data_IF_459601774527
#
_entry.id   IF_459601774527
#
_cell.length_a   1.000
_cell.length_b   1.000
_cell.length_c   1.000
_cell.angle_alpha   90.00
_cell.angle_beta   90.00
_cell.angle_gamma   90.00
#
_symmetry.space_group_name_H-M   'P 1'
#
loop_
_entity.id
_entity.type
_entity.pdbx_description
1 polymer ?
#
# COMPACT_ATOMS: atom_id res chain seq x y z
N UNK A 1 -4.58 -45.33 4.92
CA UNK A 1 -4.49 -44.27 5.82
C UNK A 1 -4.27 -42.80 4.68
N UNK A 2 -5.84 -42.33 4.65
CA UNK A 2 -6.07 -41.54 4.14
C UNK A 2 -5.49 -40.10 5.02
N UNK A 3 -4.84 -39.32 3.78
CA UNK A 3 -4.39 -38.05 3.79
C UNK A 3 -4.89 -36.88 2.84
N UNK A 4 -6.10 -36.56 3.92
CA UNK A 4 -6.77 -35.56 3.49
C UNK A 4 -6.26 -34.19 3.71
N UNK A 5 -5.41 -33.53 3.08
CA UNK A 5 -4.51 -32.12 2.83
C UNK A 5 -5.71 -31.47 2.06
N UNK A 6 -6.96 -30.74 2.91
CA UNK A 6 -7.69 -30.00 2.53
C UNK A 6 -7.37 -28.51 2.92
N UNK A 7 -6.70 -27.79 2.68
CA UNK A 7 -6.07 -26.17 2.59
C UNK A 7 -6.71 -25.29 1.50
N UNK A 8 -8.39 -25.32 1.73
CA UNK A 8 -8.79 -24.37 1.32
C UNK A 8 -8.68 -23.35 2.24
N UNK A 9 -8.29 -21.79 1.43
CA UNK A 9 -8.03 -20.70 2.39
C UNK A 9 -8.27 -19.53 0.96
N UNK A 10 -9.43 -19.60 0.57
CA UNK A 10 -10.02 -18.80 -0.44
C UNK A 10 -10.23 -17.68 0.25
N UNK A 11 -9.38 -16.41 0.14
CA UNK A 11 -8.97 -14.95 -0.18
C UNK A 11 -9.36 -14.43 -0.91
N UNK A 12 -10.30 -13.96 -1.80
CA UNK A 12 -10.33 -13.38 -3.44
C UNK A 12 -10.60 -12.12 -2.76
N UNK A 13 -9.79 -11.14 -3.19
CA UNK A 13 -9.87 -10.41 -4.41
C UNK A 13 -10.55 -8.65 -4.19
N UNK A 14 -9.33 -7.65 -4.19
CA UNK A 14 -9.69 -6.70 -5.22
C UNK A 14 -10.55 -6.39 -6.41
N UNK A 15 -11.38 -5.51 -6.28
CA UNK A 15 -12.39 -5.28 -8.00
C UNK A 15 -11.75 -4.72 -8.48
N UNK A 16 -11.88 -4.58 -10.00
CA UNK A 16 -12.13 -3.90 -11.19
C UNK A 16 -12.13 -4.18 -12.17
N UNK A 17 -13.41 -4.18 -12.91
CA UNK A 17 -13.55 -3.86 -14.27
C UNK A 17 -13.80 -5.72 -15.17
N UNK A 18 -15.32 -5.44 -15.39
CA UNK A 18 -15.95 -6.56 -16.14
C UNK A 18 -15.53 -6.65 -17.53
N UNK A 19 -14.85 -7.37 -18.42
CA UNK A 19 -15.88 -7.89 -19.80
C UNK A 19 -14.65 -9.13 -20.07
N UNK A 20 -15.23 -10.23 -20.32
CA UNK A 20 -16.39 -10.59 -21.85
C UNK A 20 -15.64 -11.79 -22.66
N UNK A 21 -16.00 -12.65 -22.47
CA UNK A 21 -16.19 -14.29 -22.78
C UNK A 21 -14.87 -14.12 -24.05
N UNK A 22 -14.54 -14.99 -24.52
CA UNK A 22 -13.80 -16.35 -25.44
C UNK A 22 -13.30 -15.75 -26.75
N UNK A 23 -12.08 -16.49 -27.45
CA UNK A 23 -11.97 -17.08 -28.19
C UNK A 23 -10.55 -17.26 -28.62
N UNK A 24 -10.26 -18.38 -28.88
CA UNK A 24 -9.12 -18.94 -28.99
C UNK A 24 -8.43 -18.82 -30.75
N UNK A 25 -7.32 -17.73 -30.19
CA UNK A 25 -6.78 -17.96 -31.84
C UNK A 25 -5.43 -17.71 -32.06
N UNK A 26 -5.18 -18.52 -32.90
CA UNK A 26 -3.99 -19.54 -33.31
C UNK A 26 -2.81 -18.14 -34.02
N UNK A 27 -1.55 -18.07 -33.61
CA UNK A 27 -0.67 -17.24 -34.36
C UNK A 27 -1.01 -16.66 -35.51
N UNK A 28 -0.94 -15.46 -36.08
CA UNK A 28 -0.47 -15.41 -37.58
C UNK A 28 -0.31 -13.96 -37.31
N UNK A 29 1.53 -13.53 -37.92
CA UNK A 29 2.08 -12.66 -39.06
C UNK A 29 1.26 -11.48 -39.18
N UNK A 30 1.32 -10.24 -38.94
CA UNK A 30 1.69 -8.64 -39.77
C UNK A 30 2.81 -8.26 -39.34
N UNK A 31 3.95 -7.87 -40.20
CA UNK A 31 4.99 -6.68 -39.88
C UNK A 31 3.98 -5.31 -40.81
N UNK A 32 4.34 -4.40 -40.13
CA UNK A 32 4.29 -3.15 -40.74
C UNK A 32 4.55 -2.00 -39.66
N UNK A 33 5.88 -1.25 -39.98
CA UNK A 33 6.33 -0.07 -40.83
C UNK A 33 5.97 1.18 -40.20
N UNK A 34 7.24 1.54 -40.22
CA UNK A 34 7.40 3.27 -39.05
C UNK A 34 7.26 4.01 -40.40
N UNK A 35 7.19 5.82 -40.33
CA UNK A 35 7.25 6.51 -39.08
C UNK A 35 6.19 7.59 -40.07
N UNK A 36 5.58 8.53 -38.81
CA UNK A 36 5.34 9.95 -39.48
C UNK A 36 5.78 10.90 -38.20
N UNK A 37 6.87 11.57 -38.40
CA UNK A 37 7.16 12.82 -38.08
C UNK A 37 6.14 13.73 -38.73
N UNK A 38 5.65 14.98 -37.66
CA UNK A 38 5.11 16.26 -38.22
C UNK A 38 5.38 17.26 -38.09
N UNK A 39 5.86 17.71 -39.11
CA UNK A 39 6.09 19.14 -39.23
C UNK A 39 5.30 19.92 -38.77
N UNK A 40 5.52 21.31 -37.90
CA UNK A 40 4.76 22.00 -37.56
C UNK A 40 5.16 23.49 -38.54
N UNK A 41 4.83 23.82 -39.12
CA UNK A 41 4.51 24.59 -40.15
C UNK A 41 4.02 26.41 -39.67
N UNK A 42 5.25 26.93 -40.27
CA UNK A 42 5.26 28.57 -40.09
C UNK A 42 3.68 29.48 -40.54
N UNK A 43 3.31 30.14 -40.06
CA UNK A 43 2.17 31.11 -40.76
C UNK A 43 1.43 31.73 -39.79
N UNK A 44 2.51 32.70 -39.25
CA UNK A 44 1.80 34.37 -39.28
C UNK A 44 0.14 34.83 -39.52
N UNK A 45 -0.36 35.17 -38.65
CA UNK A 45 -1.82 35.71 -38.64
C UNK A 45 -1.58 36.91 -37.42
N UNK A 46 -1.09 38.44 -37.90
CA UNK A 46 -1.32 39.48 -37.22
C UNK A 46 -2.86 39.87 -37.36
N UNK A 47 -3.40 40.20 -36.13
CA UNK A 47 -4.83 40.30 -35.38
C UNK A 47 -4.69 40.37 -34.33
N UNK A 48 -4.81 41.99 -34.20
CA UNK A 48 -6.06 42.84 -32.77
C UNK A 48 -5.61 43.03 -31.69
N UNK A 49 -4.62 43.78 -30.81
CA UNK A 49 -4.67 44.12 -29.57
C UNK A 49 -6.22 44.49 -28.81
N UNK A 50 -6.87 43.41 -28.26
CA UNK A 50 -7.70 43.85 -27.17
C UNK A 50 -7.17 43.74 -25.74
N UNK A 51 -6.90 44.65 -25.34
CA UNK A 51 -6.27 44.85 -23.77
C UNK A 51 -7.45 43.84 -22.85
N UNK A 52 -7.36 42.92 -22.60
CA UNK A 52 -7.75 42.31 -21.59
C UNK A 52 -6.76 42.21 -20.49
N UNK A 53 -6.65 43.63 -19.15
CA UNK A 53 -6.10 43.45 -18.13
C UNK A 53 -6.93 42.07 -17.52
N UNK A 54 -6.63 40.81 -17.08
CA UNK A 54 -6.79 40.01 -16.28
C UNK A 54 -6.29 40.02 -14.93
N UNK A 55 -7.05 41.23 -14.31
CA UNK A 55 -6.71 40.74 -13.06
C UNK A 55 -7.04 39.58 -12.37
N UNK A 56 -5.59 38.93 -12.23
CA UNK A 56 -5.61 37.75 -11.51
C UNK A 56 -5.58 37.57 -9.83
N UNK A 57 -6.35 37.40 -9.10
CA UNK A 57 -6.84 37.60 -7.98
C UNK A 57 -5.50 36.91 -7.67
N UNK A 58 -4.69 37.49 -6.86
CA UNK A 58 -3.23 37.26 -5.98
C UNK A 58 -4.24 36.76 -4.82
N UNK A 59 -4.06 35.06 -4.56
CA UNK A 59 -4.65 34.32 -3.78
C UNK A 59 -3.53 34.72 -2.64
N UNK A 60 -4.31 35.14 -1.82
CA UNK A 60 -3.68 35.32 -0.12
C UNK A 60 -3.37 33.99 0.39
N UNK A 61 -2.02 34.54 0.18
CA UNK A 61 -1.03 32.91 1.27
C UNK A 61 -1.98 33.13 2.88
N UNK A 62 -2.33 34.04 3.67
CA UNK A 62 -2.29 34.82 4.71
C UNK A 62 -3.60 33.98 5.51
N UNK A 63 -4.07 32.66 5.06
CA UNK A 63 -5.45 32.18 5.93
C UNK A 63 -5.12 30.52 5.25
N UNK A 64 -4.07 29.87 6.15
CA UNK A 64 -4.29 28.32 5.94
C UNK A 64 -3.68 27.89 7.27
N UNK A 65 -3.66 28.04 8.36
CA UNK A 65 -3.12 28.02 9.71
C UNK A 65 -3.21 26.92 10.81
N UNK A 66 -4.75 26.97 11.15
CA UNK A 66 -5.28 26.22 12.28
C UNK A 66 -5.78 24.83 11.77
N UNK A 67 -6.24 24.52 10.69
CA UNK A 67 -6.95 23.22 10.57
C UNK A 67 -5.68 22.38 9.95
N UNK A 68 -4.60 23.18 9.16
CA UNK A 68 -3.63 22.54 8.86
C UNK A 68 -2.56 22.01 9.87
N UNK A 69 -2.54 22.49 10.69
CA UNK A 69 -1.34 22.86 11.70
C UNK A 69 -2.10 21.78 12.85
N UNK A 70 -3.63 21.63 12.90
CA UNK A 70 -4.24 20.63 13.62
C UNK A 70 -3.51 18.72 12.60
N UNK A 71 -3.71 19.07 11.32
CA UNK A 71 -3.75 17.64 10.72
C UNK A 71 -2.17 17.09 11.33
N UNK A 72 -1.38 18.45 10.74
CA UNK A 72 0.06 17.94 10.72
C UNK A 72 0.52 17.11 12.43
N UNK A 73 -0.24 18.05 13.51
CA UNK A 73 0.15 17.46 14.71
C UNK A 73 -0.55 16.26 14.68
N UNK A 74 -1.94 15.54 14.70
CA UNK A 74 -2.60 14.49 14.66
C UNK A 74 -1.35 13.21 14.29
N UNK A 75 -1.14 13.88 12.55
CA UNK A 75 -0.16 13.19 11.49
C UNK A 75 0.75 12.37 12.90
N UNK A 76 1.89 13.46 13.29
CA UNK A 76 2.84 13.29 14.02
C UNK A 76 2.85 12.52 15.28
N UNK A 77 1.75 12.49 15.88
CA UNK A 77 1.18 11.76 16.95
C UNK A 77 1.17 10.46 16.90
N UNK A 78 0.53 10.11 15.22
CA UNK A 78 0.42 8.80 14.49
C UNK A 78 2.05 7.85 14.63
N UNK A 79 2.59 9.04 13.60
CA UNK A 79 3.63 8.22 13.59
C UNK A 79 4.66 8.34 14.87
N UNK A 80 4.94 8.66 15.74
CA UNK A 80 5.23 8.63 17.33
C UNK A 80 5.07 7.40 17.66
N UNK A 81 3.62 6.71 17.49
CA UNK A 81 3.32 6.06 18.56
C UNK A 81 3.74 4.47 17.26
N UNK A 82 3.44 4.55 16.08
CA UNK A 82 4.01 3.91 15.28
C UNK A 82 5.92 3.50 15.57
N UNK A 83 6.26 4.50 15.55
CA UNK A 83 8.21 4.56 15.71
C UNK A 83 8.20 3.76 16.86
N UNK A 84 7.49 4.24 18.36
CA UNK A 84 8.01 3.31 19.20
C UNK A 84 7.43 1.47 19.61
N UNK A 85 6.52 1.51 17.96
CA UNK A 85 5.72 0.02 18.50
C UNK A 85 6.44 -0.94 17.94
N UNK A 86 7.50 -1.78 18.39
CA UNK A 86 8.25 -2.60 17.57
C UNK A 86 7.13 -3.82 16.85
N UNK A 87 5.64 -4.53 17.69
CA UNK A 87 4.83 -5.27 16.88
C UNK A 87 4.04 -4.92 16.09
N UNK A 88 3.59 -5.87 15.22
CA UNK A 88 2.60 -4.91 14.51
C UNK A 88 0.82 -4.37 15.24
N UNK A 89 0.88 -3.51 15.36
CA UNK A 89 -0.55 -2.87 15.83
C UNK A 89 -1.63 -2.72 14.81
N UNK A 90 -2.89 -2.59 15.48
CA UNK A 90 -4.22 -2.45 15.18
C UNK A 90 -4.81 -1.16 15.18
N UNK A 91 -5.50 -0.37 14.22
CA UNK A 91 -5.86 0.73 14.14
C UNK A 91 -6.89 1.37 15.82
N UNK A 92 -7.35 0.00 15.89
CA UNK A 92 -7.94 0.55 17.42
C UNK A 92 -7.20 0.33 18.74
N UNK A 93 -5.85 -0.34 18.50
CA UNK A 93 -5.06 -0.17 19.67
C UNK A 93 -4.40 1.08 19.64
N UNK A 94 -3.96 0.98 18.46
CA UNK A 94 -3.52 2.25 18.02
C UNK A 94 -3.92 3.59 18.84
N UNK A 95 -4.96 3.77 18.49
CA UNK A 95 -5.99 4.61 18.89
C UNK A 95 -6.64 4.72 20.36
N UNK A 96 -6.01 3.28 20.81
CA UNK A 96 -6.58 3.24 22.29
C UNK A 96 -5.02 3.90 22.88
N UNK A 97 -3.62 3.63 22.10
CA UNK A 97 -2.52 4.08 23.20
C UNK A 97 -2.67 5.68 22.43
N UNK A 98 -2.85 5.98 21.62
CA UNK A 98 -3.05 7.92 21.77
C UNK A 98 -3.82 8.15 22.65
N UNK A 99 -5.04 7.93 22.49
CA UNK A 99 -6.00 8.32 24.14
C UNK A 99 -5.36 8.04 25.70
N UNK A 100 -4.53 6.94 25.92
CA UNK A 100 -3.77 6.80 27.13
C UNK A 100 -2.78 8.07 27.27
N UNK A 101 -2.14 8.49 25.81
CA UNK A 101 -0.99 10.04 26.05
C UNK A 101 -2.19 11.26 25.85
N UNK A 102 -3.41 10.73 25.91
CA UNK A 102 -4.48 12.53 26.03
C UNK A 102 -4.28 13.08 24.86
N UNK A 103 -3.48 12.06 23.70
CA UNK A 103 -4.01 12.90 22.47
C UNK A 103 -5.13 12.47 21.72
N UNK A 104 -5.62 13.59 21.16
CA UNK A 104 -7.18 13.77 20.72
C UNK A 104 -7.29 13.26 19.31
N UNK A 105 -6.83 12.50 18.51
CA UNK A 105 -7.14 11.83 17.08
C UNK A 105 -8.23 11.17 17.12
N UNK A 106 -9.05 11.55 16.57
CA UNK A 106 -10.21 10.71 15.94
C UNK A 106 -9.86 9.37 15.48
N UNK A 107 -10.01 8.29 16.18
CA UNK A 107 -10.60 7.18 15.48
C UNK A 107 -10.37 6.91 13.83
N UNK A 108 -11.26 7.55 13.03
CA UNK A 108 -11.48 7.48 11.62
C UNK A 108 -10.14 8.77 11.02
N UNK A 109 -9.43 9.69 11.76
CA UNK A 109 -7.94 10.33 11.42
C UNK A 109 -7.21 8.65 11.15
N UNK A 110 -7.09 7.81 12.78
CA UNK A 110 -5.54 6.72 12.63
C UNK A 110 -6.16 6.31 11.53
N UNK A 111 -7.55 5.48 11.03
CA UNK A 111 -7.38 5.20 9.53
C UNK A 111 -6.84 5.60 8.19
N UNK A 112 -7.19 7.16 8.11
CA UNK A 112 -7.02 7.89 6.93
C UNK A 112 -5.55 7.93 7.08
N UNK A 113 -4.79 8.12 7.98
CA UNK A 113 -3.29 8.50 8.17
C UNK A 113 -2.77 7.05 8.02
N UNK A 114 -3.09 5.85 8.91
CA UNK A 114 -2.76 4.57 8.35
C UNK A 114 -2.61 4.36 7.22
N UNK A 115 -3.64 4.25 6.25
CA UNK A 115 -3.74 4.39 5.21
C UNK A 115 -2.95 5.01 4.14
N UNK A 116 -2.72 6.20 4.27
CA UNK A 116 -1.45 7.04 3.24
C UNK A 116 -0.32 6.73 4.23
N UNK A 117 0.13 6.27 5.09
CA UNK A 117 1.84 5.40 5.01
C UNK A 117 1.75 4.36 4.89
N UNK A 118 0.51 3.59 4.66
CA UNK A 118 1.07 2.03 3.76
C UNK A 118 0.74 2.55 2.29
N UNK A 119 0.10 3.27 1.45
CA UNK A 119 -0.24 3.61 0.44
C UNK A 119 1.47 4.21 -0.22
N UNK A 120 2.21 4.75 1.04
CA UNK A 120 3.85 5.27 0.33
C UNK A 120 4.33 4.40 0.80
N UNK A 121 4.06 2.87 1.26
CA UNK A 121 5.15 2.07 2.09
C UNK A 121 6.31 2.36 3.16
N UNK A 122 5.30 3.85 3.93
CA UNK A 122 5.75 3.80 5.31
C UNK A 122 5.37 3.11 6.30
N UNK A 123 4.92 2.02 5.98
CA UNK A 123 4.08 0.96 7.67
C UNK A 123 4.07 -0.37 6.45
N UNK A 124 4.43 -1.56 6.97
CA UNK A 124 3.74 -2.64 6.51
C UNK A 124 2.30 -2.69 7.18
N UNK A 125 1.50 -3.38 6.13
CA UNK A 125 0.18 -3.80 6.48
C UNK A 125 0.04 -5.31 6.68
N UNK A 126 -0.90 -6.05 7.63
CA UNK A 126 -0.99 -7.13 7.74
C UNK A 126 -1.93 -7.22 7.75
N UNK A 127 -3.14 -8.78 7.37
CA UNK A 127 -4.72 -8.88 7.31
C UNK A 127 -4.32 -10.19 8.31
N UNK A 128 -4.82 -10.23 9.92
CA UNK A 128 -4.91 -11.06 10.20
C UNK A 128 -6.28 -11.78 10.33
N UNK A 129 -6.43 -13.12 10.69
CA UNK A 129 -7.24 -14.00 10.46
C UNK A 129 -9.25 -13.74 10.60
N UNK A 130 -8.96 -12.96 11.59
CA UNK A 130 -10.38 -11.69 11.79
C UNK A 130 -10.66 -10.98 10.47
N UNK A 131 -9.64 -11.33 9.63
CA UNK A 131 -10.25 -9.88 8.36
C UNK A 131 -9.60 -8.51 9.16
N UNK A 132 -9.14 -8.21 10.20
CA UNK A 132 -8.71 -6.58 10.87
C UNK A 132 -7.00 -6.71 10.49
N UNK A 133 -7.00 -5.30 9.74
CA UNK A 133 -5.40 -4.94 9.41
C UNK A 133 -4.68 -4.34 10.43
N UNK A 134 -3.66 -5.03 10.71
CA UNK A 134 -2.41 -4.50 11.15
C UNK A 134 -0.99 -3.17 11.07
N UNK A 135 -0.44 -2.57 11.79
CA UNK A 135 0.26 -2.33 10.59
C UNK A 135 1.75 -1.89 11.73
N UNK A 136 3.01 -2.21 10.89
CA UNK A 136 4.15 -1.82 11.67
C UNK A 136 4.83 -1.08 10.68
N UNK A 137 5.55 0.13 11.51
CA UNK A 137 7.00 0.25 11.12
C UNK A 137 8.35 -0.36 10.65
N UNK A 138 8.43 -0.80 9.84
CA UNK A 138 9.93 -1.48 9.40
C UNK A 138 10.83 -0.80 9.51
N UNK A 139 12.09 -1.01 10.22
CA UNK A 139 13.50 -0.43 10.69
C UNK A 139 14.30 -0.31 9.19
N UNK A 140 14.33 -0.89 8.73
CA UNK A 140 15.05 -1.64 7.38
C UNK A 140 14.08 -1.62 5.86
N UNK A 141 14.79 -1.49 5.25
CA UNK A 141 14.64 -0.90 3.84
C UNK A 141 14.44 -2.26 3.14
N UNK A 142 15.06 -3.21 3.72
CA UNK A 142 15.44 -4.46 2.66
C UNK A 142 13.98 -5.25 2.72
N UNK A 143 13.48 -5.69 1.69
CA UNK A 143 12.33 -6.46 1.58
C UNK A 143 12.43 -7.72 2.33
N UNK A 144 11.30 -7.71 3.37
CA UNK A 144 11.38 -8.99 4.84
C UNK A 144 10.43 -9.58 4.41
N UNK A 145 9.96 -10.52 5.26
CA UNK A 145 8.75 -11.52 5.43
C UNK A 145 8.66 -11.34 6.91
N UNK A 146 7.61 -11.61 7.66
CA UNK A 146 6.77 -11.19 9.04
C UNK A 146 6.55 -12.66 9.54
N UNK A 147 7.17 -13.51 10.43
CA UNK A 147 6.11 -14.29 11.39
C UNK A 147 5.73 -13.52 12.58
N UNK A 148 4.46 -13.70 12.80
CA UNK A 148 3.50 -13.06 13.19
C UNK A 148 2.77 -13.79 14.19
N UNK A 149 2.60 -13.94 15.90
CA UNK A 149 2.20 -14.42 16.79
C UNK A 149 0.61 -14.09 16.39
N UNK A 150 -0.22 -15.39 16.15
CA UNK A 150 -1.97 -15.28 16.24
C UNK A 150 -2.10 -14.29 17.45
N UNK A 151 -1.55 -14.66 18.60
CA UNK A 151 -2.21 -14.29 20.00
C UNK A 151 -1.54 -12.84 20.32
N UNK A 152 -0.81 -12.46 20.32
CA UNK A 152 -0.03 -11.83 21.28
C UNK A 152 0.47 -10.77 19.78
N UNK A 153 0.42 -10.69 19.03
CA UNK A 153 1.33 -9.88 17.48
C UNK A 153 2.57 -10.09 17.69
N UNK A 154 3.23 -10.45 18.64
CA UNK A 154 4.63 -10.68 18.71
C UNK A 154 4.83 -11.33 17.52
N UNK A 155 6.33 -10.11 16.93
CA UNK A 155 6.86 -10.62 15.03
C UNK A 155 8.46 -10.51 15.19
N UNK A 156 9.06 -11.50 14.28
CA UNK A 156 10.13 -11.87 13.61
C UNK A 156 10.13 -11.41 12.39
N UNK A 157 11.13 -10.62 12.48
CA UNK A 157 11.59 -10.10 10.64
C UNK A 157 12.32 -11.53 9.93
N UNK A 158 11.68 -12.02 8.64
CA UNK A 158 12.70 -13.40 8.46
C UNK A 158 12.61 -13.42 6.84
N UNK A 159 14.05 -13.30 6.28
CA UNK A 159 14.18 -13.60 4.60
C UNK A 159 14.11 -14.78 4.48
N UNK A 160 13.49 -14.69 3.35
CA UNK A 160 13.01 -16.19 2.10
C UNK A 160 13.74 -16.20 0.87
N UNK A 161 15.31 -15.90 0.80
CA UNK A 161 15.86 -15.74 -0.07
C UNK A 161 15.10 -17.53 -1.21
N UNK A 162 14.93 -18.44 -1.06
CA UNK A 162 13.90 -19.31 -1.47
C UNK A 162 12.98 -19.37 -2.66
N UNK A 163 12.15 -18.34 -1.55
CA UNK A 163 10.80 -17.86 -1.75
C UNK A 163 10.62 -16.96 -2.98
N UNK A 164 11.81 -16.33 -2.98
CA UNK A 164 11.87 -14.59 -3.99
C UNK A 164 12.65 -15.27 -4.81
N UNK A 165 13.53 -16.26 -4.80
CA UNK A 165 13.92 -17.14 -6.19
C UNK A 165 12.90 -17.77 -6.73
N UNK A 166 11.78 -18.26 -6.07
CA UNK A 166 10.37 -19.30 -6.74
C UNK A 166 9.92 -18.67 -7.26
N UNK A 167 9.23 -16.93 -6.66
CA UNK A 167 8.24 -16.13 -7.24
C UNK A 167 8.86 -15.57 -8.29
N UNK A 168 10.19 -14.93 -8.64
CA UNK A 168 10.86 -14.87 -9.70
C UNK A 168 10.85 -15.64 -10.95
N UNK A 169 11.13 -16.65 -10.61
CA UNK A 169 11.31 -17.86 -11.84
C UNK A 169 9.58 -18.09 -12.25
N UNK A 170 8.41 -18.44 -11.39
CA UNK A 170 7.37 -18.43 -11.53
C UNK A 170 6.48 -17.08 -12.83
N UNK A 171 7.13 -16.36 -11.99
CA UNK A 171 6.88 -14.79 -12.77
C UNK A 171 7.12 -15.08 -14.12
N UNK A 172 8.94 -15.61 -14.36
CA UNK A 172 9.46 -15.03 -15.98
C UNK A 172 8.74 -16.30 -16.85
N UNK A 173 8.50 -17.59 -16.16
CA UNK A 173 7.82 -18.55 -16.40
C UNK A 173 6.82 -18.28 -17.31
N UNK A 174 5.68 -17.64 -16.94
CA UNK A 174 4.22 -17.06 -17.20
C UNK A 174 4.24 -15.62 -18.12
N UNK A 175 5.60 -15.34 -18.07
CA UNK A 175 5.74 -13.93 -18.85
C UNK A 175 5.27 -12.51 -18.41
N UNK A 176 4.85 -12.23 -16.97
CA UNK A 176 4.78 -11.84 -16.27
C UNK A 176 5.67 -10.75 -15.62
N UNK A 177 5.58 -9.29 -15.81
CA UNK A 177 6.37 -8.21 -15.46
C UNK A 177 5.92 -7.18 -13.78
N UNK A 178 6.94 -6.43 -13.50
CA UNK A 178 6.56 -5.61 -12.03
C UNK A 178 5.61 -6.85 -11.51
N UNK A 179 6.57 -7.86 -10.81
CA UNK A 179 5.72 -8.82 -9.98
C UNK A 179 6.22 -7.85 -8.46
N UNK A 180 5.06 -8.26 -7.87
CA UNK A 180 4.87 -7.66 -6.79
C UNK A 180 4.72 -9.30 -5.60
N UNK A 181 4.80 -9.15 -4.63
CA UNK A 181 4.16 -10.51 -3.75
C UNK A 181 4.24 -10.08 -2.28
N UNK A 182 3.39 -10.73 -1.65
CA UNK A 182 2.75 -10.87 -0.14
C UNK A 182 3.25 -12.01 0.87
N UNK A 183 4.06 -12.28 1.47
CA UNK A 183 4.48 -13.92 2.20
C UNK A 183 4.13 -13.02 3.85
N UNK A 184 3.44 -13.64 4.56
CA UNK A 184 3.15 -13.58 5.91
C UNK A 184 2.92 -14.85 6.83
N UNK A 185 3.67 -15.56 7.75
CA UNK A 185 4.00 -16.56 8.68
C UNK A 185 3.25 -16.51 9.61
N UNK A 186 2.19 -17.41 9.56
CA UNK A 186 1.20 -16.79 11.46
C UNK A 186 1.84 -18.47 12.33
N UNK A 187 1.61 -18.00 13.70
CA UNK A 187 2.01 -19.13 14.74
C UNK A 187 1.59 -19.09 15.90
N UNK A 188 2.04 -19.77 16.62
CA UNK A 188 2.05 -19.02 18.08
C UNK A 188 3.46 -18.89 18.29
N UNK A 189 3.80 -17.73 19.34
CA UNK A 189 5.25 -17.88 20.08
C UNK A 189 5.47 -18.46 21.03
N UNK A 190 7.17 -18.44 21.42
CA UNK A 190 7.10 -19.55 22.40
C UNK A 190 6.38 -19.22 23.52
N UNK A 191 5.75 -18.09 24.23
CA UNK A 191 5.54 -17.43 25.27
C UNK A 191 4.11 -18.07 25.51
N UNK A 192 3.38 -17.56 23.82
CA UNK A 192 1.92 -18.01 23.80
C UNK A 192 1.54 -19.35 23.93
N UNK A 193 1.95 -20.65 23.11
CA UNK A 193 2.30 -21.70 23.24
C UNK A 193 2.90 -22.37 24.33
N UNK A 194 3.54 -21.83 25.48
CA UNK A 194 3.46 -22.41 27.01
C UNK A 194 2.48 -22.40 27.70
N UNK A 195 1.39 -20.99 27.54
CA UNK A 195 0.38 -20.43 28.05
C UNK A 195 -1.11 -21.33 27.61
N UNK A 196 -1.05 -22.01 26.51
CA UNK A 196 -1.68 -22.89 25.72
C UNK A 196 -1.81 -24.46 26.36
#
# INVERSE_FOLDING_TARGET
MKSDNHCQNDVYFGSFATAGRGTDISARDRACGAPLELQWGDSEVAGRRHDVERRSPAVSLQQQPAKEQRRTRQRAAVDEVLEETEDFISAQDLHAALRSRGMSVGLATVYRTLQTLADNGQVDVLHTSSGEAAYRRCARDEHHHHLVCRSCKATVEVAGPAVERWTRSVAKEHGYVDVAHTLEIFGLCPRCAAQA
#
